data_IF_248423556910
#
_entry.id   IF_248423556910
#
_cell.length_a   1.000
_cell.length_b   1.000
_cell.length_c   1.000
_cell.angle_alpha   90.00
_cell.angle_beta   90.00
_cell.angle_gamma   90.00
#
_symmetry.space_group_name_H-M   'P 1'
#
loop_
_entity.id
_entity.type
_entity.pdbx_description
1 polymer ?
#
# COMPACT_ATOMS: atom_id res chain seq x y z
N UNK A 1 8.61 20.89 -28.57
CA UNK A 1 6.80 21.03 -28.19
C UNK A 1 7.16 21.17 -26.90
N UNK A 2 6.04 22.48 -26.53
CA UNK A 2 5.15 22.33 -25.54
C UNK A 2 4.01 21.52 -25.58
N UNK A 3 3.96 20.55 -24.06
CA UNK A 3 2.17 19.83 -24.18
C UNK A 3 1.62 20.23 -23.18
N UNK A 4 0.18 20.53 -23.58
CA UNK A 4 -0.69 21.18 -23.46
C UNK A 4 -1.82 20.20 -22.68
N UNK A 5 -2.03 20.25 -21.10
CA UNK A 5 -3.01 19.18 -20.45
C UNK A 5 -4.12 20.14 -20.71
N UNK A 6 -5.17 19.94 -20.51
CA UNK A 6 -6.37 19.82 -20.15
C UNK A 6 -6.90 19.07 -19.40
N UNK A 7 -8.43 19.54 -18.38
CA UNK A 7 -8.88 18.55 -17.67
C UNK A 7 -9.76 17.65 -19.04
N UNK A 8 -9.81 18.09 -19.62
CA UNK A 8 -10.56 17.31 -21.16
C UNK A 8 -9.87 15.99 -21.71
N UNK A 9 -10.53 14.78 -21.83
CA UNK A 9 -9.68 13.68 -22.37
C UNK A 9 -8.72 14.56 -24.15
N UNK A 10 -7.65 13.79 -24.32
CA UNK A 10 -6.85 14.72 -25.09
C UNK A 10 -5.86 13.09 -26.20
N UNK A 11 -6.14 13.58 -26.92
CA UNK A 11 -5.10 12.71 -27.84
C UNK A 11 -3.66 12.92 -27.89
N UNK A 12 -2.96 12.02 -28.55
CA UNK A 12 -0.95 12.10 -27.82
C UNK A 12 -0.47 13.15 -27.89
N UNK A 13 -0.63 14.10 -29.12
CA UNK A 13 -0.49 15.38 -28.84
C UNK A 13 -0.37 16.31 -27.69
N UNK A 14 -1.99 16.34 -27.42
CA UNK A 14 -2.26 17.06 -26.20
C UNK A 14 -3.69 17.21 -26.35
N UNK A 15 -4.18 17.51 -27.61
CA UNK A 15 -5.55 18.51 -28.60
C UNK A 15 -6.26 17.57 -27.64
N UNK A 16 -7.01 18.28 -27.12
CA UNK A 16 -8.50 17.79 -26.65
C UNK A 16 -9.38 17.51 -27.74
N UNK A 17 -10.41 16.34 -27.19
CA UNK A 17 -10.94 15.23 -27.87
C UNK A 17 -12.36 14.95 -27.43
N UNK A 18 -13.07 15.20 -27.92
CA UNK A 18 -14.82 14.36 -28.26
C UNK A 18 -14.87 13.38 -28.91
N UNK A 19 -14.16 12.93 -29.61
CA UNK A 19 -13.84 11.56 -30.68
C UNK A 19 -13.81 9.98 -29.71
N UNK A 20 -15.04 9.55 -29.93
CA UNK A 20 -14.99 8.21 -29.37
C UNK A 20 -14.04 7.03 -29.31
N UNK A 21 -13.46 7.00 -30.55
CA UNK A 21 -12.72 6.34 -30.79
C UNK A 21 -11.16 6.55 -30.54
N UNK A 22 -10.98 8.00 -30.42
CA UNK A 22 -9.67 8.54 -30.00
C UNK A 22 -9.63 8.64 -28.49
N UNK A 23 -11.15 8.66 -27.95
CA UNK A 23 -11.05 8.43 -26.36
C UNK A 23 -10.49 6.87 -25.89
N UNK A 24 -11.24 5.90 -26.37
CA UNK A 24 -11.42 4.75 -26.09
C UNK A 24 -9.63 4.39 -26.73
N UNK A 25 -9.15 4.56 -27.51
CA UNK A 25 -7.77 4.49 -27.85
C UNK A 25 -6.35 4.82 -26.49
N UNK A 26 -6.69 6.35 -26.60
CA UNK A 26 -6.01 6.48 -25.45
C UNK A 26 -6.80 6.17 -23.59
N UNK A 27 -7.69 5.63 -23.82
CA UNK A 27 -8.02 4.99 -22.60
C UNK A 27 -7.29 3.46 -22.37
N UNK A 28 -7.19 2.66 -23.44
CA UNK A 28 -6.46 1.27 -23.40
C UNK A 28 -5.20 1.60 -23.21
N UNK A 29 -4.10 2.60 -23.87
CA UNK A 29 -3.37 2.79 -23.79
C UNK A 29 -2.78 3.19 -22.34
N UNK A 30 -3.57 4.36 -21.58
CA UNK A 30 -3.26 4.38 -19.76
C UNK A 30 -3.44 3.06 -19.29
N UNK A 31 -4.40 1.87 -19.62
CA UNK A 31 -4.66 0.17 -19.26
C UNK A 31 -3.28 0.23 -19.04
N UNK A 32 -2.74 -0.35 -20.53
CA UNK A 32 -1.59 -0.61 -20.58
C UNK A 32 -0.01 -0.10 -20.00
N UNK A 33 -0.08 0.93 -19.91
CA UNK A 33 1.19 1.65 -19.18
C UNK A 33 0.91 1.12 -17.28
N UNK A 34 -0.59 0.90 -17.43
CA UNK A 34 -0.73 0.67 -15.51
C UNK A 34 0.32 -0.93 -15.55
N UNK A 35 -0.49 -1.83 -16.16
CA UNK A 35 -0.11 -3.10 -16.17
C UNK A 35 1.18 -3.28 -16.23
N UNK A 36 1.86 -2.58 -17.48
CA UNK A 36 3.69 -2.49 -17.39
C UNK A 36 3.63 -1.92 -16.21
N UNK A 37 3.82 -0.46 -15.52
CA UNK A 37 4.06 -0.05 -14.05
C UNK A 37 4.53 -1.39 -13.03
N UNK A 38 3.04 -2.21 -12.94
CA UNK A 38 2.96 -2.80 -11.93
C UNK A 38 4.25 -4.08 -12.10
N UNK A 39 4.41 -4.18 -13.23
CA UNK A 39 5.61 -5.49 -13.54
C UNK A 39 7.13 -4.74 -13.21
N UNK A 40 6.99 -3.55 -12.98
CA UNK A 40 8.19 -2.80 -12.91
C UNK A 40 8.69 -2.35 -11.38
N UNK A 41 7.64 -2.35 -10.64
CA UNK A 41 6.91 -1.60 -9.00
C UNK A 41 8.29 -3.12 -8.26
N UNK A 42 8.74 -2.54 -7.31
CA UNK A 42 9.21 -3.44 -6.64
C UNK A 42 8.44 -4.14 -5.84
N UNK A 43 8.61 -5.36 -4.94
CA UNK A 43 7.56 -5.75 -3.57
C UNK A 43 7.34 -4.95 -3.02
N UNK A 44 6.68 -4.65 -2.01
CA UNK A 44 6.74 -3.89 -0.42
C UNK A 44 8.41 -4.57 0.07
N UNK A 45 8.48 -3.88 1.19
CA UNK A 45 9.80 -4.23 1.85
C UNK A 45 9.30 -4.67 3.21
N UNK A 46 10.27 -6.03 3.34
CA UNK A 46 9.60 -6.79 5.04
C UNK A 46 10.77 -6.37 5.81
N UNK A 47 10.21 -5.81 6.95
CA UNK A 47 11.01 -5.50 8.17
C UNK A 47 11.18 -6.38 9.34
N UNK A 48 12.47 -6.84 10.22
CA UNK A 48 12.34 -7.42 11.75
C UNK A 48 12.63 -8.79 11.24
N UNK A 49 12.43 -8.97 12.02
CA UNK A 49 12.27 -10.89 12.08
C UNK A 49 11.56 -11.70 10.88
N UNK A 50 12.50 -12.41 10.21
CA UNK A 50 11.33 -13.34 9.32
C UNK A 50 10.61 -14.64 10.14
N UNK A 51 11.14 -14.82 11.12
CA UNK A 51 10.69 -15.94 12.00
C UNK A 51 8.81 -15.64 12.96
N UNK A 52 9.23 -13.96 12.85
CA UNK A 52 7.80 -13.03 13.35
C UNK A 52 6.36 -13.57 13.06
N UNK A 53 5.76 -13.82 14.12
CA UNK A 53 4.35 -14.52 13.83
C UNK A 53 3.77 -13.26 13.86
N UNK A 54 3.55 -11.81 14.79
CA UNK A 54 2.64 -11.23 14.45
C UNK A 54 3.48 -10.36 13.46
N UNK A 55 2.81 -9.38 11.92
CA UNK A 55 3.83 -8.81 11.12
C UNK A 55 2.43 -7.64 11.11
N UNK A 56 3.37 -6.56 11.15
CA UNK A 56 2.06 -5.29 11.03
C UNK A 56 1.96 -5.47 9.53
N UNK A 57 1.16 -4.95 8.72
CA UNK A 57 1.36 -4.16 7.16
C UNK A 57 0.57 -3.10 7.02
N UNK A 58 1.38 -1.79 6.73
CA UNK A 58 1.26 -0.41 5.99
C UNK A 58 1.96 0.34 5.76
N UNK A 59 1.75 1.56 5.27
CA UNK A 59 2.55 2.53 4.24
C UNK A 59 3.13 3.72 4.78
N UNK A 60 3.38 4.79 4.07
CA UNK A 60 3.64 6.11 4.64
C UNK A 60 4.53 6.04 6.06
N UNK A 61 3.76 7.29 6.79
CA UNK A 61 4.70 7.61 7.91
C UNK A 61 4.37 6.74 9.15
N UNK A 62 3.94 5.66 9.22
CA UNK A 62 4.25 4.08 9.92
C UNK A 62 5.22 3.70 9.70
N UNK A 63 5.98 3.63 9.14
CA UNK A 63 6.92 3.07 9.02
C UNK A 63 7.88 3.27 10.13
N UNK A 64 8.70 4.72 10.28
CA UNK A 64 9.66 4.97 11.28
C UNK A 64 9.78 4.50 12.44
N UNK A 65 8.10 4.68 13.23
CA UNK A 65 7.68 4.05 14.21
C UNK A 65 7.96 2.36 14.82
N UNK A 66 7.53 1.80 13.61
CA UNK A 66 7.56 0.48 13.61
C UNK A 66 9.23 -0.19 13.79
N UNK A 67 9.91 0.68 12.91
CA UNK A 67 11.26 0.99 12.72
C UNK A 67 12.20 1.18 14.25
N UNK A 68 11.50 1.93 14.48
CA UNK A 68 12.23 2.22 15.97
C UNK A 68 11.89 0.79 16.92
N UNK A 69 10.38 0.61 17.08
CA UNK A 69 10.29 -0.47 17.87
C UNK A 69 11.07 -1.65 17.46
N UNK A 70 11.32 -2.40 16.42
CA UNK A 70 12.03 -3.29 15.87
C UNK A 70 13.75 -3.05 16.31
N UNK A 71 14.18 -1.63 16.16
CA UNK A 71 15.81 -1.77 16.34
C UNK A 71 15.98 -1.42 17.85
N UNK A 72 15.24 -1.34 18.81
CA UNK A 72 15.21 -0.88 20.36
C UNK A 72 14.67 -1.47 21.00
N UNK A 73 14.02 -2.34 20.59
CA UNK A 73 12.83 -3.49 21.73
C UNK A 73 13.47 -4.47 21.20
N UNK A 74 12.99 -5.59 22.59
CA UNK A 74 13.41 -6.94 22.37
C UNK A 74 11.80 -7.84 22.10
N UNK A 75 10.90 -6.90 21.25
CA UNK A 75 10.02 -7.22 20.41
C UNK A 75 10.09 -8.22 19.49
N UNK A 76 9.07 -9.26 19.08
CA UNK A 76 9.24 -10.08 18.15
C UNK A 76 8.62 -9.84 17.22
N UNK A 77 8.16 -8.85 16.63
CA UNK A 77 7.53 -8.55 15.23
C UNK A 77 8.17 -8.24 14.04
N UNK A 78 7.51 -8.39 12.67
CA UNK A 78 7.35 -8.13 11.20
C UNK A 78 7.28 -7.03 11.14
N UNK A 79 7.70 -5.92 9.85
CA UNK A 79 6.76 -5.03 9.57
C UNK A 79 7.01 -5.16 7.61
N UNK A 80 5.74 -5.37 7.09
CA UNK A 80 5.54 -5.61 5.76
C UNK A 80 4.99 -3.67 5.39
N UNK A 81 6.18 -3.19 4.33
CA UNK A 81 5.78 -1.69 3.92
C UNK A 81 6.01 -1.60 2.85
N UNK A 82 4.31 -0.67 2.33
CA UNK A 82 4.21 -0.81 1.15
C UNK A 82 4.57 1.06 0.81
N UNK A 83 5.71 1.28 -0.21
CA UNK A 83 6.30 2.47 -0.66
C UNK A 83 5.54 3.11 -1.91
N UNK A 84 4.50 1.60 -2.63
CA UNK A 84 3.76 1.79 -3.66
C UNK A 84 2.65 1.30 -3.31
N UNK A 85 1.27 2.11 -3.41
CA UNK A 85 -0.08 1.23 -3.15
C UNK A 85 -0.76 1.26 -4.40
N UNK A 86 -0.55 1.76 -5.27
CA UNK A 86 -1.02 1.15 -6.52
C UNK A 86 -0.10 1.89 -7.95
N UNK A 87 -0.28 0.53 -8.61
CA UNK A 87 -0.85 -0.63 -8.21
C UNK A 87 -0.34 -1.37 -7.47
N UNK A 88 -1.17 -1.64 -6.73
CA UNK A 88 -0.61 -2.80 -5.42
C UNK A 88 -0.11 -4.46 -6.09
N UNK A 89 0.95 -4.77 -5.64
CA UNK A 89 2.32 -5.93 -5.52
C UNK A 89 1.50 -6.59 -4.41
N UNK A 90 1.24 -7.62 -4.86
CA UNK A 90 0.25 -8.85 -3.77
C UNK A 90 1.30 -9.97 -3.25
N UNK A 91 2.09 -10.45 -3.88
CA UNK A 91 2.74 -11.89 -4.26
C UNK A 91 3.44 -12.01 -2.62
N UNK A 92 4.30 -11.22 -1.55
CA UNK A 92 4.86 -10.86 -0.48
C UNK A 92 4.09 -11.06 0.60
N UNK A 93 2.68 -10.19 0.20
CA UNK A 93 1.63 -10.17 1.44
C UNK A 93 0.85 -11.84 1.26
N UNK A 94 0.90 -12.16 0.01
CA UNK A 94 -0.02 -13.55 0.39
C UNK A 94 0.99 -14.53 0.50
N UNK A 95 2.09 -14.33 0.38
CA UNK A 95 3.07 -15.79 0.93
C UNK A 95 3.19 -15.36 2.48
N UNK A 96 2.78 -14.36 2.97
CA UNK A 96 2.79 -14.18 4.30
C UNK A 96 1.21 -14.70 5.27
N UNK A 97 0.60 -14.68 4.15
CA UNK A 97 -1.07 -15.45 4.78
C UNK A 97 -0.97 -16.81 4.24
N UNK A 98 -0.35 -17.21 3.42
CA UNK A 98 -0.14 -18.80 3.22
C UNK A 98 1.01 -19.51 4.01
N UNK A 99 1.62 -18.39 4.88
CA UNK A 99 2.53 -19.14 6.53
C UNK A 99 1.62 -19.10 7.23
N UNK A 100 0.90 -19.08 7.45
CA UNK A 100 -0.05 -18.79 8.53
C UNK A 100 -0.16 -17.57 9.78
N UNK A 101 0.70 -16.44 9.23
CA UNK A 101 0.96 -15.02 9.75
C UNK A 101 0.04 -14.44 10.31
N UNK A 102 0.22 -13.57 11.53
CA UNK A 102 -0.77 -12.68 12.01
C UNK A 102 -0.45 -11.56 11.41
N UNK A 103 -1.45 -11.27 10.61
CA UNK A 103 -1.00 -9.59 9.84
C UNK A 103 -1.85 -8.93 10.87
N UNK A 104 -1.64 -7.59 10.99
CA UNK A 104 -2.39 -6.33 11.55
C UNK A 104 -2.29 -5.18 10.89
N UNK A 105 -3.01 -4.68 10.00
CA UNK A 105 -3.05 -3.79 9.71
C UNK A 105 -2.60 -2.50 11.06
N UNK A 106 -1.99 -1.36 10.45
CA UNK A 106 -1.19 -0.33 10.88
C UNK A 106 -1.58 1.29 9.82
N UNK A 107 -2.46 2.04 10.42
CA UNK A 107 -2.67 2.98 9.30
C UNK A 107 -3.61 4.70 10.23
N UNK A 108 -2.50 5.71 9.75
CA UNK A 108 -2.64 6.70 10.35
C UNK A 108 -4.40 7.31 9.45
N UNK A 109 -5.57 6.45 9.57
CA UNK A 109 -6.90 6.84 8.71
C UNK A 109 -7.84 6.06 9.72
N UNK A 110 -9.25 7.02 9.40
CA UNK A 110 -10.35 6.27 10.35
C UNK A 110 -10.96 4.69 9.87
N UNK A 111 -10.23 4.40 8.46
CA UNK A 111 -11.03 3.23 7.78
C UNK A 111 -10.26 2.16 6.97
N UNK A 112 -8.91 2.22 7.32
CA UNK A 112 -7.70 1.24 7.39
C UNK A 112 -8.06 0.96 4.90
N UNK A 113 -7.70 2.46 4.64
CA UNK A 113 -7.86 2.57 3.19
C UNK A 113 -7.16 1.08 2.14
N UNK A 114 -5.50 0.87 2.91
CA UNK A 114 -5.06 -0.10 2.30
C UNK A 114 -5.41 -1.27 2.61
N UNK A 115 -5.83 -1.57 3.21
CA UNK A 115 -6.49 -2.61 3.89
C UNK A 115 -8.05 -2.86 2.92
N UNK A 116 -8.66 -1.97 2.95
CA UNK A 116 -9.76 -2.11 1.76
C UNK A 116 -8.94 -2.05 0.40
N UNK A 117 -8.10 -1.56 0.13
CA UNK A 117 -7.61 -2.11 -1.68
C UNK A 117 -6.78 -3.69 -1.28
N UNK A 118 -6.10 -3.71 -0.27
CA UNK A 118 -5.39 -4.90 -0.31
C UNK A 118 -6.87 -6.09 -0.21
N UNK A 119 -8.07 -5.79 0.64
CA UNK A 119 -9.44 -6.84 0.24
C UNK A 119 -9.79 -6.70 -0.96
N UNK A 120 -10.05 -5.51 -1.74
CA UNK A 120 -10.47 -5.44 -2.81
C UNK A 120 -9.84 -6.15 -4.44
N UNK A 121 -8.46 -6.43 -3.80
CA UNK A 121 -6.83 -7.06 -4.76
C UNK A 121 -6.51 -8.65 -4.75
N UNK A 122 -7.27 -9.01 -3.20
CA UNK A 122 -6.72 -10.03 -2.66
C UNK A 122 -7.68 -11.28 -2.19
N UNK A 123 -9.03 -10.06 -1.66
CA UNK A 123 -10.01 -11.25 -0.61
C UNK A 123 -9.74 -10.99 0.86
N UNK A 124 -8.35 -10.86 0.99
CA UNK A 124 -8.25 -11.12 2.07
C UNK A 124 -8.30 -9.86 3.33
N UNK A 125 -9.06 -10.56 4.44
CA UNK A 125 -9.50 -8.87 5.12
C UNK A 125 -8.93 -9.41 6.28
N UNK A 126 -8.08 -8.13 6.62
CA UNK A 126 -7.55 -7.93 8.26
C UNK A 126 -8.33 -8.41 9.36
N UNK A 127 -7.92 -9.52 10.25
CA UNK A 127 -8.63 -9.29 11.66
C UNK A 127 -8.42 -8.30 12.38
N UNK A 128 -7.21 -8.12 12.62
CA UNK A 128 -6.71 -7.00 13.98
C UNK A 128 -6.48 -5.77 12.98
N UNK A 129 -6.30 -4.60 13.51
CA UNK A 129 -6.25 -3.15 12.98
C UNK A 129 -5.96 -2.31 13.87
N UNK A 130 -4.73 -1.61 13.78
CA UNK A 130 -4.41 -0.47 14.40
C UNK A 130 -4.69 0.90 13.38
N UNK A 131 -5.82 1.75 14.20
CA UNK A 131 -6.15 2.60 13.45
C UNK A 131 -6.03 3.92 14.18
N UNK A 132 -5.25 4.82 13.42
CA UNK A 132 -5.41 5.92 14.67
C UNK A 132 -5.59 7.33 13.75
N UNK A 133 -6.35 8.06 13.97
CA UNK A 133 -7.46 9.55 13.64
C UNK A 133 -7.47 10.33 14.47
N UNK A 134 -6.86 10.82 15.41
CA UNK A 134 -7.03 11.92 16.14
C UNK A 134 -5.86 12.82 15.77
N UNK A 135 -5.37 13.36 14.98
CA UNK A 135 -4.40 14.29 14.28
C UNK A 135 -2.87 13.93 14.67
N UNK A 136 -2.85 13.36 15.63
CA UNK A 136 -1.42 12.89 15.70
C UNK A 136 -0.52 11.78 14.97
N UNK A 137 0.70 11.64 15.05
CA UNK A 137 1.19 9.86 14.55
C UNK A 137 1.54 9.20 15.59
N UNK A 138 1.57 7.62 14.93
CA UNK A 138 1.98 6.78 16.03
C UNK A 138 3.02 7.13 16.59
N UNK A 139 3.16 7.25 18.03
CA UNK A 139 4.18 6.67 19.32
C UNK A 139 4.34 5.33 19.28
N UNK A 140 5.40 5.33 19.87
CA UNK A 140 5.91 3.81 20.12
C UNK A 140 5.63 3.03 21.14
N UNK A 141 4.22 4.18 22.16
CA UNK A 141 3.77 3.30 23.18
C UNK A 141 1.89 3.16 22.43
N UNK A 142 1.92 3.71 21.60
CA UNK A 142 0.89 3.31 20.71
C UNK A 142 0.68 1.60 20.47
N UNK A 143 1.69 1.32 19.61
CA UNK A 143 1.93 -0.05 19.19
C UNK A 143 2.23 -1.22 20.63
N UNK A 144 3.13 -0.77 21.50
CA UNK A 144 3.40 -1.78 22.76
C UNK A 144 2.36 -1.85 23.51
N UNK A 145 1.40 -0.72 23.92
CA UNK A 145 0.52 -1.31 24.66
C UNK A 145 -0.73 -1.74 23.18
N UNK A 146 -1.06 -2.22 22.26
CA UNK A 146 -1.54 -2.91 21.52
C UNK A 146 -1.18 -4.71 21.16
N UNK A 147 -0.03 -4.32 21.51
CA UNK A 147 0.91 -5.75 21.63
C UNK A 147 1.04 -6.32 22.80
N UNK A 148 0.30 -6.11 24.14
CA UNK A 148 -0.34 -6.18 25.43
C UNK A 148 -1.27 -7.33 25.24
#
# INVERSE_FOLDING_TARGET
KPYISTSDEHIEDGTSTENSQEILKMTEKRSRKMETLKDNLPEPTYYGNSQAKKIFVGWGSSKNVILDIINNTDTNIGYLHYEYIYPLKTEKLEELINNDKELVLIESNQTGELGKLIKEETGYEFKEKLLKFDGRPFFVEDILDFLK
#
